data_IF_630474370863
#
_entry.id   IF_630474370863
#
_cell.length_a   1.000
_cell.length_b   1.000
_cell.length_c   1.000
_cell.angle_alpha   90.00
_cell.angle_beta   90.00
_cell.angle_gamma   90.00
#
_symmetry.space_group_name_H-M   'P 1'
#
loop_
_entity.id
_entity.type
_entity.pdbx_description
1 polymer ?
#
# COMPACT_ATOMS: atom_id res chain seq x y z
N UNK A 1 25.53 1.56 8.29
CA UNK A 1 24.29 0.34 8.26
C UNK A 1 24.55 -0.22 6.78
N UNK A 2 25.02 -1.50 7.01
CA UNK A 2 25.47 -2.72 6.08
C UNK A 2 25.09 -3.71 5.83
N UNK A 3 24.21 -4.13 4.90
CA UNK A 3 23.84 -5.52 4.52
C UNK A 3 24.90 -6.30 3.90
N UNK A 4 24.41 -7.65 3.99
CA UNK A 4 25.14 -8.41 3.05
C UNK A 4 24.49 -8.36 2.07
N UNK A 5 24.98 -9.05 0.56
CA UNK A 5 23.81 -9.22 -0.53
C UNK A 5 23.13 -10.63 -0.14
N UNK A 6 22.05 -10.31 -0.33
CA UNK A 6 21.00 -11.09 0.11
C UNK A 6 20.08 -11.16 1.26
N UNK A 7 20.73 -10.05 1.60
CA UNK A 7 20.86 -9.97 3.49
C UNK A 7 18.76 -9.29 3.25
N UNK A 8 18.09 -9.44 4.34
CA UNK A 8 17.01 -9.01 4.77
C UNK A 8 16.76 -7.97 5.53
N UNK A 9 16.75 -6.56 5.55
CA UNK A 9 16.46 -5.73 6.34
C UNK A 9 15.02 -5.45 6.54
N UNK A 10 14.00 -5.74 7.64
CA UNK A 10 13.19 -5.22 7.76
C UNK A 10 12.36 -4.27 8.71
N UNK A 11 12.08 -3.68 8.11
CA UNK A 11 10.84 -1.90 8.82
C UNK A 11 9.40 -2.80 9.02
N UNK A 12 8.90 -2.85 10.13
CA UNK A 12 7.80 -3.30 10.79
C UNK A 12 7.11 -2.35 11.70
N UNK A 13 5.42 -1.65 11.83
CA UNK A 13 5.57 -0.86 12.75
C UNK A 13 5.65 -1.22 14.31
N UNK A 14 5.34 -0.93 15.24
CA UNK A 14 5.76 -1.46 16.71
C UNK A 14 4.22 -0.79 17.10
N UNK A 15 3.95 -1.32 18.13
CA UNK A 15 2.36 -1.89 18.44
C UNK A 15 1.78 -2.71 17.76
N UNK A 16 0.57 -2.86 18.68
CA UNK A 16 -0.69 -3.41 18.15
C UNK A 16 -1.68 -2.74 17.44
N UNK A 17 -2.54 -3.67 16.53
CA UNK A 17 -3.61 -3.27 15.74
C UNK A 17 -3.72 -2.05 15.13
N UNK A 18 -4.46 -1.24 15.10
CA UNK A 18 -4.51 0.23 13.92
C UNK A 18 -3.95 1.11 15.26
N UNK A 19 -3.56 1.42 15.53
CA UNK A 19 -2.56 2.32 16.59
C UNK A 19 -1.45 1.59 15.93
N UNK A 20 -0.82 0.84 15.71
CA UNK A 20 0.66 0.66 15.82
C UNK A 20 1.07 1.93 14.80
N UNK A 21 2.52 2.13 15.23
CA UNK A 21 3.12 3.13 14.60
C UNK A 21 4.07 3.00 13.37
N UNK A 22 4.06 3.38 11.90
CA UNK A 22 5.06 3.02 11.11
C UNK A 22 6.49 2.92 11.71
N UNK A 23 6.89 2.01 11.58
CA UNK A 23 8.61 2.21 11.98
C UNK A 23 9.66 3.52 11.22
N UNK A 24 10.14 4.45 11.74
CA UNK A 24 11.45 5.22 11.42
C UNK A 24 12.67 4.64 11.80
N UNK A 25 13.69 4.32 10.56
CA UNK A 25 15.08 4.52 11.25
C UNK A 25 15.73 5.66 10.57
N UNK A 26 16.90 5.83 11.58
CA UNK A 26 17.85 6.81 11.61
C UNK A 26 19.01 6.40 11.27
N UNK A 27 20.10 6.43 10.48
CA UNK A 27 21.41 6.18 10.11
C UNK A 27 22.56 7.11 9.97
N UNK A 28 23.28 6.81 11.63
CA UNK A 28 24.18 8.05 11.80
C UNK A 28 25.08 7.86 10.70
N UNK A 29 25.69 7.24 10.06
CA UNK A 29 26.91 7.66 9.30
C UNK A 29 26.60 6.04 8.09
N UNK A 30 26.48 6.26 6.93
CA UNK A 30 26.07 5.52 5.78
C UNK A 30 25.21 4.24 5.50
N UNK A 31 24.81 4.09 4.88
CA UNK A 31 23.60 3.32 4.54
C UNK A 31 23.96 2.36 3.17
N UNK A 32 24.44 0.89 3.25
CA UNK A 32 24.66 0.32 2.66
C UNK A 32 23.61 -1.21 2.58
N UNK A 33 23.04 -1.18 1.36
CA UNK A 33 21.72 -2.36 1.42
C UNK A 33 22.06 -2.95 -0.16
N UNK A 34 23.47 -2.76 -0.91
CA UNK A 34 23.20 -3.21 -2.71
C UNK A 34 23.09 -5.21 -2.99
N UNK A 35 22.39 -4.78 -3.46
CA UNK A 35 22.27 -6.27 -3.92
C UNK A 35 21.04 -7.17 -2.79
N UNK A 36 20.44 -6.44 -1.67
CA UNK A 36 19.79 -6.98 -0.80
C UNK A 36 18.11 -6.75 -0.60
N UNK A 37 17.25 -7.19 0.46
CA UNK A 37 16.12 -6.81 0.44
C UNK A 37 15.96 -5.64 1.56
N UNK A 38 14.95 -4.93 0.97
CA UNK A 38 14.18 -4.13 2.58
C UNK A 38 12.97 -4.15 2.34
N UNK A 39 12.52 -5.17 3.73
CA UNK A 39 11.08 -5.59 3.50
C UNK A 39 10.11 -3.89 4.27
N UNK A 40 9.39 -3.79 4.21
CA UNK A 40 8.45 -2.37 4.64
C UNK A 40 7.19 -3.24 5.16
N UNK A 41 6.76 -3.25 6.28
CA UNK A 41 5.37 -3.88 6.52
C UNK A 41 4.74 -2.32 6.84
N UNK A 42 3.85 -1.36 6.57
CA UNK A 42 3.07 -0.66 6.50
C UNK A 42 1.68 -0.55 7.22
N UNK A 43 1.47 0.24 8.06
CA UNK A 43 0.62 0.13 8.74
C UNK A 43 -0.23 1.40 8.17
N UNK A 44 -1.24 0.87 7.26
CA UNK A 44 -1.65 1.59 6.23
C UNK A 44 -3.35 2.67 6.64
N UNK A 45 -3.55 2.48 8.04
CA UNK A 45 -4.29 3.17 8.43
C UNK A 45 -4.41 4.21 9.61
N UNK A 46 -2.99 4.84 8.96
CA UNK A 46 -2.63 6.20 9.87
C UNK A 46 -2.45 7.56 8.75
N UNK A 47 -3.04 8.55 9.58
CA UNK A 47 -3.10 9.35 8.33
C UNK A 47 -1.96 10.21 8.02
N UNK A 48 -1.32 9.58 8.54
CA UNK A 48 0.66 10.44 8.78
C UNK A 48 1.57 9.57 7.63
N UNK A 49 0.85 8.71 7.05
CA UNK A 49 1.66 7.35 6.05
C UNK A 49 2.37 8.40 4.93
N UNK A 50 3.49 7.99 5.03
CA UNK A 50 4.22 8.79 4.34
C UNK A 50 4.53 10.52 4.69
N UNK A 51 4.21 10.84 5.71
CA UNK A 51 4.91 12.20 5.99
C UNK A 51 6.03 12.37 6.11
N UNK A 52 6.71 11.36 6.89
CA UNK A 52 8.07 11.47 6.83
C UNK A 52 9.09 10.54 6.46
N UNK A 53 10.40 10.72 5.84
CA UNK A 53 11.11 9.54 5.55
C UNK A 53 11.28 8.53 6.56
N UNK A 54 11.49 7.63 5.59
CA UNK A 54 10.81 5.62 6.58
C UNK A 54 12.91 5.81 6.88
N UNK A 55 13.63 5.93 5.87
CA UNK A 55 15.20 6.26 6.73
C UNK A 55 15.43 7.68 6.64
N UNK A 56 16.65 8.16 7.41
CA UNK A 56 16.78 9.04 7.37
C UNK A 56 18.41 8.70 7.80
N UNK A 57 19.48 9.42 6.85
CA UNK A 57 20.95 9.18 6.59
C UNK A 57 21.41 10.50 7.37
N UNK A 58 22.24 10.70 8.32
CA UNK A 58 22.54 11.70 8.97
C UNK A 58 24.08 11.89 7.84
N UNK A 59 25.33 10.90 7.97
CA UNK A 59 26.25 11.49 7.05
C UNK A 59 26.61 10.13 6.48
N UNK A 60 27.60 10.53 5.54
CA UNK A 60 28.26 9.41 4.31
C UNK A 60 27.29 8.89 3.31
N UNK A 61 28.03 7.66 2.96
CA UNK A 61 27.10 7.48 1.42
C UNK A 61 26.27 6.38 1.31
N UNK A 62 25.02 6.51 0.46
CA UNK A 62 23.97 5.62 0.53
C UNK A 62 24.13 5.57 -0.61
N UNK A 63 23.77 3.59 -0.59
CA UNK A 63 23.88 2.49 -2.05
C UNK A 63 22.74 1.80 -1.82
N UNK A 64 22.00 1.97 -2.52
CA UNK A 64 20.97 0.74 -2.82
C UNK A 64 20.43 0.13 -4.47
N UNK A 65 21.98 0.15 -4.95
CA UNK A 65 22.18 -0.72 -6.22
C UNK A 65 21.16 -1.90 -6.28
N UNK A 66 20.62 -2.33 -6.95
CA UNK A 66 20.07 -3.81 -7.38
C UNK A 66 19.17 -4.14 -6.25
N UNK A 67 18.88 -3.24 -4.94
CA UNK A 67 17.79 -3.54 -3.57
C UNK A 67 16.18 -4.07 -4.47
N UNK A 68 15.68 -4.80 -3.43
CA UNK A 68 14.55 -5.18 -3.87
C UNK A 68 13.87 -4.19 -2.85
N UNK A 69 12.75 -3.58 -2.76
CA UNK A 69 12.12 -2.94 -1.82
C UNK A 69 10.74 -3.49 -2.27
N UNK A 70 10.34 -4.53 -0.44
CA UNK A 70 9.05 -4.97 -0.51
C UNK A 70 8.42 -3.84 0.05
N UNK A 71 6.92 -4.22 -0.21
CA UNK A 71 5.59 -2.90 0.25
C UNK A 71 4.88 -4.09 0.55
N UNK A 72 4.56 -4.05 1.97
CA UNK A 72 3.75 -5.24 2.39
C UNK A 72 2.45 -4.01 3.59
N UNK A 73 1.57 -4.32 3.86
CA UNK A 73 0.85 -4.03 4.33
C UNK A 73 0.00 -4.56 5.59
N UNK A 74 0.04 -3.54 7.14
CA UNK A 74 -0.05 -4.88 8.09
C UNK A 74 -1.54 -5.11 7.76
N UNK A 75 -1.97 -6.28 7.77
CA UNK A 75 -2.86 -7.39 7.51
C UNK A 75 -4.24 -6.73 7.34
N UNK A 76 -5.21 -7.24 7.97
CA UNK A 76 -6.77 -6.62 8.36
C UNK A 76 -6.90 -5.24 8.22
N UNK A 77 -6.46 -4.11 8.04
CA UNK A 77 -6.35 -2.74 8.29
C UNK A 77 -6.87 -1.60 7.21
N UNK A 78 -7.41 -0.51 7.24
CA UNK A 78 -7.67 0.06 6.26
C UNK A 78 -7.12 0.63 5.40
N UNK A 79 -8.03 0.70 4.51
CA UNK A 79 -7.58 1.03 3.50
C UNK A 79 -7.11 3.23 3.63
N UNK A 80 -5.79 3.28 2.85
CA UNK A 80 -5.42 4.79 3.76
C UNK A 80 -6.52 6.02 2.91
N UNK A 81 -7.19 7.34 3.81
CA UNK A 81 -7.69 7.76 3.45
C UNK A 81 -7.55 8.32 2.01
N UNK A 82 -6.65 7.94 0.86
CA UNK A 82 -6.99 8.97 -0.31
C UNK A 82 -6.49 7.49 -1.24
N UNK A 83 -6.85 6.15 -1.61
CA UNK A 83 -6.53 5.33 -2.45
C UNK A 83 -6.76 5.83 -4.49
N UNK A 84 -7.15 7.45 -4.11
CA UNK A 84 -7.44 7.83 -6.05
C UNK A 84 -5.84 8.68 -5.90
N UNK A 85 -5.17 8.68 -5.30
CA UNK A 85 -3.58 9.65 -4.79
C UNK A 85 -2.62 8.41 -5.53
N UNK A 86 -2.11 8.92 -6.18
CA UNK A 86 -0.63 8.10 -6.76
C UNK A 86 0.26 8.36 -5.41
N UNK A 87 0.95 6.79 -5.34
CA UNK A 87 1.61 6.60 -4.02
C UNK A 87 3.13 7.26 -4.94
N UNK A 88 3.61 8.01 -3.65
CA UNK A 88 4.99 9.04 -3.89
C UNK A 88 4.91 9.27 -2.07
N UNK A 89 6.18 8.67 -2.24
CA UNK A 89 7.19 9.01 -0.52
C UNK A 89 8.47 8.85 -0.39
N UNK A 90 9.40 9.85 0.71
CA UNK A 90 10.57 9.13 0.70
C UNK A 90 10.86 8.16 1.18
N UNK A 91 11.72 6.90 0.45
CA UNK A 91 12.18 5.96 1.39
C UNK A 91 13.72 6.31 2.25
N UNK A 92 14.32 6.69 1.70
CA UNK A 92 15.66 7.30 2.24
C UNK A 92 15.62 8.78 1.90
N UNK A 93 16.14 9.58 3.41
CA UNK A 93 16.36 11.27 3.37
C UNK A 93 17.80 11.06 3.76
N UNK A 94 18.84 11.57 2.49
CA UNK A 94 20.46 12.17 2.77
C UNK A 94 20.78 13.12 2.67
N UNK A 95 20.12 14.10 2.39
CA UNK A 95 20.32 15.48 2.54
C UNK A 95 20.90 16.08 3.25
N UNK A 96 22.06 16.39 2.92
CA UNK A 96 23.57 16.59 3.34
C UNK A 96 24.46 15.74 3.66
N UNK A 97 23.87 14.35 3.53
CA UNK A 97 25.00 13.05 3.32
C UNK A 97 26.01 12.81 1.81
N UNK A 98 26.51 12.14 1.67
CA UNK A 98 27.23 12.03 0.39
C UNK A 98 26.75 11.42 -0.37
N UNK A 99 26.91 10.59 -1.33
CA UNK A 99 26.63 10.09 -2.51
C UNK A 99 24.90 9.04 -2.39
N UNK A 100 24.69 9.28 -2.97
CA UNK A 100 22.95 8.70 -3.07
C UNK A 100 22.90 7.95 -4.41
N UNK A 101 23.09 6.57 -4.33
CA UNK A 101 22.51 5.51 -5.64
C UNK A 101 21.39 4.73 -5.05
N UNK A 102 20.41 4.20 -6.54
CA UNK A 102 19.85 3.35 -6.18
C UNK A 102 19.41 2.33 -7.55
N UNK A 103 20.62 2.34 -8.53
CA UNK A 103 20.41 2.17 -9.77
C UNK A 103 20.04 0.23 -10.01
N UNK A 104 18.96 0.01 -10.61
CA UNK A 104 18.36 -1.45 -10.68
C UNK A 104 17.82 -1.82 -9.25
N UNK A 105 17.66 -0.47 -8.81
CA UNK A 105 16.49 -1.18 -7.39
C UNK A 105 15.19 -0.97 -8.08
N UNK A 106 14.64 -1.92 -7.11
CA UNK A 106 12.88 -2.31 -7.84
C UNK A 106 12.08 -2.63 -6.45
N UNK A 107 10.74 -1.99 -6.70
CA UNK A 107 9.96 -2.59 -5.79
C UNK A 107 9.04 -3.97 -6.09
N UNK A 108 8.73 -4.28 -4.67
CA UNK A 108 7.69 -5.56 -4.85
C UNK A 108 6.96 -5.28 -3.99
N UNK A 109 5.61 -5.15 -4.46
CA UNK A 109 4.19 -4.65 -3.90
C UNK A 109 3.43 -5.77 -3.81
N UNK A 110 2.81 -5.79 -2.55
CA UNK A 110 1.44 -7.06 -2.02
C UNK A 110 0.72 -6.47 -1.28
N UNK A 111 -0.22 -7.07 -0.77
CA UNK A 111 -1.43 -6.42 -0.78
C UNK A 111 -1.85 -5.65 -1.06
N UNK A 112 -2.41 -4.59 0.03
CA UNK A 112 -3.31 -3.26 -0.28
C UNK A 112 -2.08 -2.50 -1.40
N UNK A 113 -0.82 -2.56 -1.76
CA UNK A 113 -0.10 -2.03 -2.22
C UNK A 113 -0.73 -2.44 -3.56
N UNK A 114 -0.26 -3.75 -3.96
CA UNK A 114 -0.44 -4.23 -5.37
C UNK A 114 -2.03 -4.28 -5.37
N UNK A 115 -3.19 -4.13 -4.73
CA UNK A 115 -4.68 -4.13 -5.37
C UNK A 115 -4.83 -3.02 -5.58
N UNK A 116 -4.23 -1.54 -5.38
CA UNK A 116 -4.56 -0.29 -5.55
C UNK A 116 -3.48 0.28 -6.45
N UNK A 117 -2.02 -0.21 -6.51
CA UNK A 117 -1.37 0.49 -7.44
C UNK A 117 -0.62 -0.16 -8.25
N UNK A 118 -0.22 0.28 -9.30
CA UNK A 118 0.84 -0.04 -10.83
C UNK A 118 2.04 0.50 -10.86
N UNK A 119 2.92 0.07 -11.48
CA UNK A 119 3.93 0.52 -12.11
C UNK A 119 4.99 0.82 -11.01
N UNK A 120 5.39 0.66 -10.15
CA UNK A 120 6.05 0.97 -9.18
C UNK A 120 7.23 1.33 -9.05
N UNK A 121 8.18 2.21 -9.27
CA UNK A 121 9.31 2.99 -9.34
C UNK A 121 10.18 3.41 -8.15
N UNK A 122 11.22 3.12 -8.30
CA UNK A 122 12.24 4.27 -7.99
C UNK A 122 13.44 4.88 -8.39
N UNK A 123 13.61 6.12 -7.71
CA UNK A 123 14.40 7.20 -8.02
C UNK A 123 15.16 7.84 -7.10
N UNK A 124 16.30 8.55 -7.47
CA UNK A 124 17.11 9.22 -6.55
C UNK A 124 16.98 10.84 -6.86
N UNK A 125 16.58 12.06 -6.09
CA UNK A 125 16.45 12.96 -6.27
C UNK A 125 16.97 13.72 -5.09
N UNK A 126 17.58 14.95 -5.45
CA UNK A 126 18.08 15.99 -4.61
C UNK A 126 18.59 14.98 -3.12
N UNK A 127 19.26 14.20 -3.54
CA UNK A 127 20.05 13.59 -2.16
C UNK A 127 18.99 12.47 -1.66
N UNK A 128 17.56 12.38 -2.12
CA UNK A 128 16.53 11.12 -1.45
C UNK A 128 16.34 10.13 -2.43
N UNK A 129 15.97 8.99 -1.90
CA UNK A 129 15.39 8.12 -2.59
C UNK A 129 14.04 7.93 -2.35
N UNK A 130 13.11 8.06 -3.57
CA UNK A 130 11.88 8.12 -3.64
C UNK A 130 10.88 7.28 -4.07
N UNK A 131 10.18 6.18 -3.35
CA UNK A 131 9.04 5.39 -4.34
C UNK A 131 8.12 5.80 -4.88
N UNK A 132 8.03 5.46 -6.11
CA UNK A 132 5.79 6.39 -6.55
C UNK A 132 5.96 4.69 -7.13
N UNK A 133 4.26 4.85 -7.22
CA UNK A 133 3.71 3.91 -7.89
C UNK A 133 1.81 4.59 -8.21
N UNK A 134 1.57 4.48 -9.39
CA UNK A 134 0.13 5.00 -10.05
C UNK A 134 -0.71 4.38 -9.66
N UNK A 135 -2.04 5.06 -9.25
CA UNK A 135 -2.90 4.43 -8.72
C UNK A 135 -3.63 3.70 -9.83
N UNK A 136 -4.20 2.80 -9.81
CA UNK A 136 -4.81 1.65 -10.84
C UNK A 136 -5.97 2.36 -11.05
N UNK A 137 -6.73 2.66 -12.67
CA UNK A 137 -7.58 3.07 -13.11
C UNK A 137 -8.67 2.12 -13.27
N UNK A 138 -7.77 0.66 -13.28
CA UNK A 138 -8.94 -0.11 -13.70
C UNK A 138 -9.89 -0.78 -12.21
N UNK A 139 -10.86 -1.43 -12.27
CA UNK A 139 -11.84 -1.43 -11.29
C UNK A 139 -10.95 -3.30 -10.31
N UNK A 140 -10.53 -3.28 -9.71
CA UNK A 140 -9.85 -4.51 -9.16
C UNK A 140 -10.88 -5.06 -8.51
N UNK A 141 -11.86 -4.91 -8.35
CA UNK A 141 -13.20 -5.78 -7.78
C UNK A 141 -13.59 -6.66 -8.86
N UNK A 142 -13.44 -6.24 -10.28
CA UNK A 142 -14.06 -6.56 -11.38
C UNK A 142 -13.55 -8.27 -11.45
N UNK A 143 -12.06 -8.41 -11.52
CA UNK A 143 -11.14 -9.83 -11.06
C UNK A 143 -12.22 -10.97 -10.53
N UNK A 144 -12.99 -10.24 -9.42
CA UNK A 144 -13.84 -11.33 -8.97
C UNK A 144 -15.08 -11.28 -9.10
N UNK A 145 -15.82 -10.39 -10.05
CA UNK A 145 -17.01 -10.25 -10.63
C UNK A 145 -17.20 -11.26 -11.80
N UNK A 146 -19.03 -11.52 -11.63
CA UNK A 146 -18.98 -12.98 -12.67
C UNK A 146 -20.48 -12.88 -13.23
N UNK A 147 -21.14 -12.00 -12.32
CA UNK A 147 -22.81 -11.53 -12.73
C UNK A 147 -22.49 -9.82 -12.69
N UNK A 148 -24.10 -9.30 -13.14
CA UNK A 148 -24.04 -8.25 -13.64
C UNK A 148 -24.16 -7.96 -11.99
N UNK A 149 -25.26 -8.20 -11.44
CA UNK A 149 -24.93 -7.73 -9.72
C UNK A 149 -23.59 -7.66 -8.60
N UNK A 150 -22.51 -8.77 -8.94
CA UNK A 150 -21.64 -8.07 -8.54
C UNK A 150 -20.73 -7.17 -9.26
N UNK A 151 -20.85 -7.41 -10.48
CA UNK A 151 -20.39 -6.17 -11.53
C UNK A 151 -20.91 -4.62 -10.36
N UNK A 152 -22.25 -4.54 -10.66
CA UNK A 152 -22.53 -3.51 -9.92
C UNK A 152 -22.05 -3.53 -8.74
N UNK A 153 -22.00 -4.14 -7.46
CA UNK A 153 -21.58 -4.55 -5.93
C UNK A 153 -19.55 -3.60 -6.39
N UNK A 154 -19.05 -4.32 -7.63
CA UNK A 154 -17.56 -4.36 -7.63
C UNK A 154 -17.70 -2.59 -7.80
N UNK A 155 -18.33 -2.14 -8.80
CA UNK A 155 -18.86 -0.25 -9.22
C UNK A 155 -18.79 0.46 -7.70
N UNK A 156 -19.44 -0.38 -6.89
CA UNK A 156 -19.54 0.62 -5.79
C UNK A 156 -18.85 0.16 -5.14
N UNK A 157 -18.28 -0.54 -5.08
CA UNK A 157 -16.97 -0.44 -3.92
C UNK A 157 -15.74 0.19 -4.43
N UNK A 158 -15.36 0.13 -5.62
CA UNK A 158 -14.54 1.13 -6.14
C UNK A 158 -14.43 2.68 -6.29
N UNK A 159 -15.70 2.88 -6.45
CA UNK A 159 -16.22 4.26 -6.62
C UNK A 159 -16.44 4.95 -5.39
N UNK A 160 -16.32 4.45 -4.23
CA UNK A 160 -16.62 4.66 -3.04
C UNK A 160 -15.13 4.61 -2.10
N UNK A 161 -14.13 3.95 -2.84
CA UNK A 161 -12.95 3.39 -1.95
C UNK A 161 -12.15 4.93 -1.21
N UNK A 162 -11.78 5.80 -1.90
CA UNK A 162 -11.68 7.26 -0.56
C UNK A 162 -12.80 7.54 0.24
N UNK A 163 -13.71 7.43 0.15
CA UNK A 163 -15.03 7.81 1.10
C UNK A 163 -15.66 6.86 1.94
N UNK A 164 -14.82 5.72 2.11
CA UNK A 164 -16.19 4.75 2.78
C UNK A 164 -14.36 4.42 3.98
N UNK A 165 -14.81 4.89 5.15
CA UNK A 165 -13.32 4.49 5.84
C UNK A 165 -14.57 3.05 6.92
N UNK A 166 -12.95 2.64 7.24
CA UNK A 166 -13.34 1.26 8.12
C UNK A 166 -14.36 1.82 9.49
N UNK A 167 -14.70 1.08 9.62
CA UNK A 167 -16.06 1.03 10.77
C UNK A 167 -17.31 1.44 10.17
N UNK A 168 -17.19 1.67 9.03
CA UNK A 168 -18.62 2.03 8.01
C UNK A 168 -18.97 0.64 7.26
N UNK A 169 -20.16 0.04 7.12
CA UNK A 169 -20.85 -0.73 6.56
C UNK A 169 -19.64 -0.97 5.30
N UNK A 170 -20.04 -0.03 4.57
CA UNK A 170 -19.09 -0.04 2.83
C UNK A 170 -17.88 -0.20 3.01
N UNK A 171 -17.04 0.43 4.17
CA UNK A 171 -15.47 0.37 4.49
C UNK A 171 -15.13 -1.30 4.98
N UNK A 172 -15.84 -1.66 5.73
CA UNK A 172 -15.74 -3.20 6.61
C UNK A 172 -16.11 -4.32 5.38
N UNK A 173 -17.13 -3.75 4.18
CA UNK A 173 -17.29 -4.90 3.13
C UNK A 173 -16.19 -5.24 2.01
N UNK A 174 -15.84 -3.50 2.24
CA UNK A 174 -14.80 -3.42 0.86
C UNK A 174 -13.47 -4.35 1.33
N UNK A 175 -13.09 -4.03 2.27
CA UNK A 175 -12.18 -4.47 2.90
C UNK A 175 -11.89 -5.99 2.99
N UNK A 176 -13.34 -6.67 3.50
CA UNK A 176 -13.41 -8.47 3.39
C UNK A 176 -13.38 -8.65 1.62
N UNK A 177 -13.98 -8.04 1.22
CA UNK A 177 -14.02 -8.13 -0.23
C UNK A 177 -12.41 -8.53 -0.86
N UNK A 178 -11.81 -7.56 -0.67
CA UNK A 178 -10.16 -7.64 -1.19
C UNK A 178 -9.41 -8.84 -0.34
N UNK A 179 -9.76 -8.46 0.80
CA UNK A 179 -8.70 -9.63 1.23
C UNK A 179 -9.74 -11.71 0.73
N UNK A 180 -10.78 -11.60 0.53
CA UNK A 180 -11.25 -12.73 -0.27
C UNK A 180 -10.30 -13.10 -1.72
N UNK A 181 -10.03 -11.69 -2.55
CA UNK A 181 -9.81 -11.98 -3.78
C UNK A 181 -8.36 -12.00 -3.46
N UNK A 182 -8.08 -11.58 -2.52
CA UNK A 182 -6.10 -11.74 -2.60
C UNK A 182 -5.68 -13.05 -2.21
N UNK A 183 -7.04 -14.03 -1.25
CA UNK A 183 -6.75 -14.65 -0.78
C UNK A 183 -6.84 -15.96 -2.10
N UNK A 184 -7.63 -15.72 -3.35
CA UNK A 184 -8.45 -16.77 -4.21
C UNK A 184 -9.65 -17.22 -3.67
N UNK A 185 -10.16 -16.18 -2.83
CA UNK A 185 -11.71 -17.30 -2.93
C UNK A 185 -12.79 -16.16 -4.04
N UNK A 186 -12.56 -16.08 -5.07
CA UNK A 186 -13.05 -15.38 -5.75
C UNK A 186 -14.72 -15.23 -5.73
N UNK A 187 -15.59 -16.33 -5.57
CA UNK A 187 -16.49 -16.98 -5.61
C UNK A 187 -17.26 -16.24 -4.26
N UNK A 188 -16.60 -16.40 -3.26
CA UNK A 188 -17.16 -15.25 -1.90
C UNK A 188 -17.01 -14.17 -1.88
N UNK A 189 -16.23 -13.65 -2.58
CA UNK A 189 -16.13 -11.83 -2.90
C UNK A 189 -17.36 -11.58 -4.18
N UNK A 190 -17.12 -12.25 -5.41
CA UNK A 190 -18.63 -11.84 -6.38
C UNK A 190 -20.33 -11.79 -4.91
N UNK A 191 -20.42 -13.01 -4.29
CA UNK A 191 -21.51 -13.06 -3.35
C UNK A 191 -21.49 -11.99 -3.00
N UNK A 192 -20.56 -11.59 -1.89
CA UNK A 192 -20.82 -10.47 -1.09
C UNK A 192 -20.77 -9.40 -2.07
N UNK A 193 -20.35 -8.72 -3.31
CA UNK A 193 -20.52 -7.72 -3.59
C UNK A 193 -21.80 -7.76 -4.16
N UNK A 194 -22.50 -9.09 -4.79
CA UNK A 194 -23.89 -9.35 -5.37
C UNK A 194 -24.96 -8.45 -4.32
N UNK A 195 -24.58 -9.28 -2.83
CA UNK A 195 -25.49 -8.72 -2.10
C UNK A 195 -25.99 -7.68 -1.89
N UNK A 196 -24.23 -6.40 -1.79
CA UNK A 196 -24.25 -5.04 -1.67
C UNK A 196 -24.96 -4.16 -2.19
N UNK A 197 -25.07 -4.56 -4.09
CA UNK A 197 -25.49 -4.27 -5.14
C UNK A 197 -27.47 -4.32 -4.52
N UNK A 198 -28.04 -5.48 -4.14
CA UNK A 198 -29.10 -5.56 -3.85
C UNK A 198 -29.41 -4.97 -2.63
N UNK A 199 -28.76 -4.98 -1.59
CA UNK A 199 -29.51 -4.04 -0.51
C UNK A 199 -29.44 -2.48 -1.23
N UNK A 200 -28.85 -1.58 -1.79
CA UNK A 200 -28.71 -0.72 -2.73
C UNK A 200 -30.01 -0.22 -3.21
N UNK A 201 -30.47 -1.42 -3.97
CA UNK A 201 -31.67 -1.04 -5.34
C UNK A 201 -32.75 -1.50 -3.95
N UNK A 202 -33.00 -2.02 -2.94
CA UNK A 202 -33.81 -2.29 -1.89
C UNK A 202 -34.26 -0.86 -1.18
N UNK A 203 -33.40 -0.38 -0.61
CA UNK A 203 -32.89 1.08 -0.11
C UNK A 203 -34.17 2.26 -0.91
N UNK A 204 -33.48 2.70 -2.13
CA UNK A 204 -34.04 3.04 -3.22
C UNK A 204 -35.79 2.78 -3.49
N UNK A 205 -36.20 1.62 -3.25
CA UNK A 205 -37.14 0.89 -4.19
C UNK A 205 -38.44 1.91 -2.56
N UNK A 206 -37.71 1.79 -2.15
CA UNK A 206 -38.43 2.34 -0.18
C UNK A 206 -39.41 3.50 0.41
N UNK A 207 -38.74 4.42 -1.02
CA UNK A 207 -39.50 5.77 0.01
C UNK A 207 -40.53 5.83 -0.32
N UNK A 208 -41.35 6.54 0.50
CA UNK A 208 -42.81 6.35 0.82
C UNK A 208 -43.29 7.32 -0.74
N UNK A 209 -43.90 6.62 -0.94
CA UNK A 209 -45.02 7.93 -2.04
C UNK A 209 -46.01 8.48 -1.46
#
# INVERSE_FOLDING_TARGET
LTAASGAHVRLSPVGEGTGAVNTTLTVANGLNLQNSHLDLVINTNRDDLFSSPVITVQAGDVNLDGTTVSLGSLGDYDDPADPTANLNFTLVDATGAGTVSANGATVDASGYFDFYYQEFGIRTEGGKIVVTGMVKTENAFMDAANTANSEAGANLLWNNRGNAPKGTQLGDLREAVRNDIQSGNTSRAARSMAAAAGSTVNALGTAPK
#
